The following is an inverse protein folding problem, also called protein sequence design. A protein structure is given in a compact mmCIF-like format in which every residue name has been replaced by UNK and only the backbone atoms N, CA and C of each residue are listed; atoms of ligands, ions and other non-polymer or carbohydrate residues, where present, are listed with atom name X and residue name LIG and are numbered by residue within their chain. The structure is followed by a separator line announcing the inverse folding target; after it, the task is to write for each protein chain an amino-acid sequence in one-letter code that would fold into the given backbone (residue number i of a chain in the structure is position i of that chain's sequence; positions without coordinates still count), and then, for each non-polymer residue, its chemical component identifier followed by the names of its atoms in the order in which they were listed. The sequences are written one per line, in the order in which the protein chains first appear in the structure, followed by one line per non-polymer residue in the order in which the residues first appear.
data_IF_931962034716
#
_entry.id   IF_931962034716
#
_cell.length_a   1.000
_cell.length_b   1.000
_cell.length_c   1.000
_cell.angle_alpha   90.00
_cell.angle_beta   90.00
_cell.angle_gamma   90.00
#
_symmetry.space_group_name_H-M   'P 1'
#
loop_
_entity.id
_entity.type
_entity.pdbx_description
1 polymer ?
#
# COMPACT_ATOMS: atom_id res chain seq x y z
N UNK A 1 19.20 15.75 9.57
CA UNK A 1 19.96 14.50 9.83
C UNK A 1 20.89 14.45 10.78
N UNK A 2 22.00 15.14 11.35
CA UNK A 2 23.43 15.22 11.78
C UNK A 2 22.88 14.69 13.02
N UNK A 3 22.02 16.26 13.35
CA UNK A 3 21.79 15.89 15.35
C UNK A 3 20.96 14.51 15.38
N UNK A 4 20.19 13.86 14.88
CA UNK A 4 19.63 12.51 15.72
C UNK A 4 20.57 11.14 15.78
N UNK A 5 22.09 11.95 14.87
CA UNK A 5 23.34 10.76 15.13
C UNK A 5 23.59 10.85 15.92
N UNK A 6 24.28 12.56 16.38
CA UNK A 6 24.58 12.29 17.69
C UNK A 6 24.03 12.26 18.71
N UNK A 7 22.89 12.38 18.91
CA UNK A 7 22.04 11.80 19.78
C UNK A 7 22.46 10.45 19.95
N UNK A 8 22.14 9.81 19.19
CA UNK A 8 21.81 7.71 19.29
C UNK A 8 22.89 7.33 19.29
N UNK A 9 24.66 7.96 19.14
CA UNK A 9 25.62 8.13 19.68
C UNK A 9 25.96 8.67 21.20
N UNK A 10 25.43 9.35 21.48
CA UNK A 10 25.55 9.59 22.80
C UNK A 10 25.13 8.81 23.83
N UNK A 11 23.64 8.29 23.62
CA UNK A 11 22.50 7.35 24.32
C UNK A 11 23.46 6.04 23.95
N UNK A 12 23.71 5.36 23.10
CA UNK A 12 24.53 4.63 22.90
C UNK A 12 25.82 3.89 23.84
N UNK A 13 26.44 4.73 23.76
CA UNK A 13 27.51 4.94 24.52
C UNK A 13 27.25 5.21 26.26
N UNK A 14 26.19 6.14 26.67
CA UNK A 14 25.87 6.21 28.15
C UNK A 14 25.21 4.51 28.14
N UNK A 15 24.25 4.32 27.34
CA UNK A 15 23.87 2.76 27.86
C UNK A 15 24.86 1.77 28.47
N UNK A 16 26.16 1.72 27.27
CA UNK A 16 27.29 0.97 27.33
C UNK A 16 28.11 1.07 28.77
N UNK A 17 28.28 2.47 29.18
CA UNK A 17 28.84 2.69 30.30
C UNK A 17 28.12 2.38 31.39
N UNK A 18 26.74 2.41 31.55
CA UNK A 18 25.66 2.54 32.29
C UNK A 18 25.96 0.47 32.72
N UNK A 19 25.95 -0.16 31.26
CA UNK A 19 25.79 -1.37 31.56
C UNK A 19 27.25 -2.21 31.75
N UNK A 20 28.32 -1.44 31.47
CA UNK A 20 30.15 -1.76 32.25
C UNK A 20 29.82 -1.59 33.80
N UNK A 21 29.38 -0.69 34.01
CA UNK A 21 29.17 -0.37 35.51
C UNK A 21 28.06 -1.34 36.34
N UNK A 22 27.10 -1.94 36.17
CA UNK A 22 25.93 -3.05 36.50
C UNK A 22 27.05 -4.11 36.82
N UNK A 23 27.26 -4.40 35.03
CA UNK A 23 27.72 -5.92 34.96
C UNK A 23 28.98 -6.30 35.24
N UNK A 24 29.99 -5.65 35.34
CA UNK A 24 31.30 -5.63 35.62
C UNK A 24 31.92 -6.58 34.69
N UNK A 25 31.54 -6.65 33.49
CA UNK A 25 31.95 -7.59 32.16
C UNK A 25 31.49 -6.93 31.32
N UNK A 26 32.90 -6.20 30.58
CA UNK A 26 32.39 -5.40 29.19
C UNK A 26 32.80 -6.34 27.93
N UNK A 27 32.32 -7.06 27.76
CA UNK A 27 32.02 -7.82 26.50
C UNK A 27 30.92 -8.31 27.05
N UNK A 28 30.43 -8.51 28.26
CA UNK A 28 28.47 -9.15 28.15
C UNK A 28 27.85 -7.37 28.14
N UNK A 29 28.45 -6.20 28.41
CA UNK A 29 27.62 -5.74 28.64
C UNK A 29 27.92 -4.49 27.09
N UNK A 30 29.04 -4.99 26.86
CA UNK A 30 28.83 -4.66 25.31
C UNK A 30 27.99 -5.34 24.40
N UNK A 31 27.69 -6.81 24.00
CA UNK A 31 26.40 -7.34 23.66
C UNK A 31 25.18 -7.37 23.96
N UNK A 32 24.74 -6.71 25.31
CA UNK A 32 23.60 -6.39 25.73
C UNK A 32 23.11 -5.37 24.93
N UNK A 33 24.13 -3.89 25.20
CA UNK A 33 24.21 -2.97 24.70
C UNK A 33 23.91 -3.16 22.77
N UNK A 34 24.18 -3.89 21.75
CA UNK A 34 24.30 -4.12 20.79
C UNK A 34 22.90 -4.76 20.31
N UNK A 35 22.63 -5.55 21.19
CA UNK A 35 21.40 -5.91 20.93
C UNK A 35 19.97 -5.01 21.43
N UNK A 36 20.17 -4.35 22.26
CA UNK A 36 19.30 -3.05 22.32
C UNK A 36 18.90 -2.22 21.56
N UNK A 37 20.07 -1.73 21.42
CA UNK A 37 20.29 -0.88 20.04
C UNK A 37 19.73 -0.40 18.96
N UNK A 38 20.29 -2.32 18.39
CA UNK A 38 19.51 -2.99 17.60
C UNK A 38 18.12 -3.25 16.95
N UNK A 39 17.54 -3.18 18.25
CA UNK A 39 15.91 -3.53 18.63
C UNK A 39 15.39 -2.38 18.60
N UNK A 40 15.77 -1.48 19.04
CA UNK A 40 15.30 -0.23 19.08
C UNK A 40 15.13 0.35 18.12
N UNK A 41 16.31 0.26 17.26
CA UNK A 41 16.52 0.71 15.49
C UNK A 41 15.21 -0.33 14.89
N UNK A 42 14.92 -1.42 14.82
CA UNK A 42 13.87 -2.28 14.20
C UNK A 42 12.46 -1.58 14.72
N UNK A 43 12.20 -1.23 15.99
CA UNK A 43 11.10 -0.61 16.35
C UNK A 43 11.00 0.57 16.08
N UNK A 44 11.54 1.76 15.80
CA UNK A 44 11.46 2.81 15.30
C UNK A 44 11.44 3.02 13.71
N UNK A 45 11.93 1.81 13.42
CA UNK A 45 11.87 1.51 11.85
C UNK A 45 10.22 1.03 11.39
N UNK A 46 9.79 0.39 12.22
CA UNK A 46 8.14 -0.42 12.15
C UNK A 46 7.46 0.21 12.70
N UNK A 47 7.31 1.70 13.44
CA UNK A 47 6.67 2.49 13.90
C UNK A 47 6.46 3.15 13.04
N UNK A 48 7.45 3.75 12.28
CA UNK A 48 7.83 4.78 11.34
C UNK A 48 6.85 4.33 10.28
N UNK A 49 6.84 2.92 9.52
CA UNK A 49 6.41 2.31 8.60
C UNK A 49 4.71 2.40 8.54
N UNK A 50 4.02 2.13 10.22
CA UNK A 50 3.19 1.99 10.72
C UNK A 50 2.42 2.90 10.40
N UNK A 51 3.29 4.24 10.67
CA UNK A 51 2.35 5.40 10.86
C UNK A 51 2.35 5.90 9.71
N UNK A 52 3.02 6.01 8.51
CA UNK A 52 2.80 5.95 7.57
C UNK A 52 1.82 5.08 6.52
N UNK A 53 1.59 3.84 6.84
CA UNK A 53 0.58 3.16 6.40
C UNK A 53 -0.94 3.26 6.68
N UNK A 54 -0.35 4.09 7.98
CA UNK A 54 -1.88 4.73 8.48
C UNK A 54 -2.44 5.88 7.56
N UNK A 55 -1.39 6.56 7.42
CA UNK A 55 -2.59 8.14 6.55
C UNK A 55 -2.38 6.98 4.95
N UNK A 56 -2.39 6.70 5.01
CA UNK A 56 -3.00 5.59 3.12
C UNK A 56 -4.31 5.04 3.22
N UNK A 57 -4.24 4.47 4.77
CA UNK A 57 -5.15 2.91 4.95
C UNK A 57 -6.29 3.31 5.31
N UNK A 58 -6.27 4.26 6.40
CA UNK A 58 -6.84 4.51 7.61
C UNK A 58 -7.27 5.99 7.65
N UNK A 59 -6.54 6.80 7.10
CA UNK A 59 -6.76 8.37 7.00
C UNK A 59 -7.36 8.78 5.20
N UNK A 60 -7.49 7.96 4.58
CA UNK A 60 -7.32 7.81 2.83
C UNK A 60 -6.55 9.17 2.45
N UNK A 61 -5.54 9.42 3.10
CA UNK A 61 -4.42 10.36 2.20
C UNK A 61 -3.25 9.95 1.49
N UNK A 62 -3.51 9.59 0.22
CA UNK A 62 -2.29 9.18 -0.43
C UNK A 62 -1.47 10.35 -0.90
N UNK A 63 -1.41 11.83 -0.44
CA UNK A 63 -0.60 12.73 -1.10
C UNK A 63 0.22 12.47 0.55
N UNK A 64 -0.34 12.84 1.76
CA UNK A 64 0.73 12.92 3.08
C UNK A 64 1.79 11.48 2.74
N UNK A 65 0.63 9.98 2.34
CA UNK A 65 1.42 9.18 2.70
C UNK A 65 2.63 9.33 1.29
N UNK A 66 2.44 9.57 0.52
CA UNK A 66 3.54 10.19 -0.70
C UNK A 66 4.90 11.01 -0.05
N UNK A 67 4.13 12.13 0.48
CA UNK A 67 5.36 12.81 1.52
C UNK A 67 5.65 12.11 2.58
N UNK A 68 5.11 11.48 3.04
CA UNK A 68 6.36 10.33 4.35
C UNK A 68 6.43 9.57 4.03
N UNK A 69 6.54 8.65 2.19
CA UNK A 69 7.41 8.02 2.09
C UNK A 69 8.81 8.43 1.50
N UNK A 70 9.06 9.71 0.33
CA UNK A 70 9.56 10.56 0.50
C UNK A 70 10.61 10.56 1.76
N UNK A 71 10.23 11.49 2.67
CA UNK A 71 10.57 11.53 3.97
C UNK A 71 11.34 10.43 4.28
N UNK A 72 11.15 9.25 4.16
CA UNK A 72 11.66 8.09 4.88
C UNK A 72 12.87 7.46 3.19
N UNK A 73 12.46 8.17 2.64
CA UNK A 73 13.93 7.76 1.35
C UNK A 73 14.76 8.58 1.97
N UNK A 74 14.70 9.81 2.37
CA UNK A 74 15.96 10.57 2.69
C UNK A 74 16.55 10.25 4.07
N UNK A 75 16.11 9.19 4.77
CA UNK A 75 16.71 9.12 6.02
C UNK A 75 17.29 7.60 5.63
N UNK A 76 16.77 6.08 4.41
CA UNK A 76 17.66 5.54 4.09
C UNK A 76 18.57 5.77 3.12
N UNK A 77 18.67 6.82 2.59
CA UNK A 77 19.69 7.17 1.66
C UNK A 77 19.35 6.40 0.30
N UNK A 78 20.57 6.11 -0.56
CA UNK A 78 20.89 5.23 -1.72
C UNK A 78 20.83 3.81 -1.90
N UNK A 79 20.62 3.38 -0.98
CA UNK A 79 20.09 1.99 -0.64
C UNK A 79 19.38 1.44 -1.77
N UNK A 80 19.92 0.28 -3.06
CA UNK A 80 19.07 0.62 -4.09
C UNK A 80 17.79 -0.66 -3.66
N UNK A 81 17.97 -1.77 -2.95
CA UNK A 81 16.81 -2.24 -2.61
C UNK A 81 15.54 -2.14 -1.57
N UNK A 82 16.09 -0.86 -0.69
CA UNK A 82 15.14 0.24 -0.12
C UNK A 82 14.43 0.73 -0.80
N UNK A 83 15.00 1.78 -1.55
CA UNK A 83 14.41 2.18 -2.51
C UNK A 83 13.60 1.49 -3.60
N UNK A 84 13.99 0.34 -3.74
CA UNK A 84 12.97 -0.69 -5.04
C UNK A 84 11.56 -0.54 -3.76
N UNK A 85 11.60 -0.69 -2.59
CA UNK A 85 10.39 -1.00 -2.14
C UNK A 85 9.66 0.25 -1.80
N UNK A 86 10.37 1.22 -1.42
CA UNK A 86 9.66 2.59 -1.09
C UNK A 86 9.09 3.09 -2.48
N UNK A 87 9.96 2.71 -3.99
CA UNK A 87 8.67 3.46 -4.92
C UNK A 87 7.78 2.32 -5.37
N UNK A 88 7.74 0.67 -4.74
CA UNK A 88 6.48 0.48 -4.74
C UNK A 88 5.38 1.05 -3.79
N UNK A 89 5.54 1.66 -2.91
CA UNK A 89 5.36 2.33 -1.91
C UNK A 89 4.41 3.84 -2.60
N UNK A 90 5.84 4.03 -3.24
CA UNK A 90 5.49 5.61 -3.80
C UNK A 90 4.14 5.19 -4.73
N UNK A 91 4.54 4.15 -6.02
CA UNK A 91 3.48 3.93 -6.80
C UNK A 91 2.12 3.91 -6.60
N UNK A 92 2.07 2.62 -5.18
CA UNK A 92 0.56 2.71 -4.88
C UNK A 92 0.21 3.99 -4.28
N UNK A 93 0.72 4.98 -3.55
CA UNK A 93 0.29 6.33 -3.29
C UNK A 93 -0.59 6.73 -4.79
N UNK A 94 0.56 7.22 -6.05
CA UNK A 94 -0.05 7.68 -7.25
C UNK A 94 -0.90 6.60 -8.12
N UNK A 95 -0.81 5.45 -7.30
CA UNK A 95 -2.47 4.90 -8.37
C UNK A 95 -3.46 5.48 -7.09
N UNK A 96 -3.41 5.39 -5.83
CA UNK A 96 -4.67 5.93 -5.09
C UNK A 96 -5.08 7.64 -5.41
N UNK A 97 -3.71 8.38 -6.50
CA UNK A 97 -4.47 9.43 -6.61
C UNK A 97 -4.74 9.69 -8.73
N UNK A 98 -5.22 8.67 -8.87
CA UNK A 98 -5.50 8.08 -9.86
C UNK A 98 -4.13 8.41 -11.31
N UNK A 99 -3.17 8.55 -10.65
CA UNK A 99 -2.14 8.99 -11.69
C UNK A 99 -1.66 7.27 -11.84
N UNK A 100 -2.22 6.91 -12.92
CA UNK A 100 -2.24 5.61 -13.11
C UNK A 100 -0.63 5.58 -14.43
N UNK A 101 -0.88 6.29 -15.33
CA UNK A 101 0.91 6.69 -15.87
C UNK A 101 2.12 6.73 -15.55
N UNK A 102 2.10 7.61 -14.80
CA UNK A 102 3.03 7.95 -13.88
C UNK A 102 3.26 7.03 -12.47
N UNK A 103 2.36 6.33 -12.27
CA UNK A 103 3.48 5.04 -11.30
C UNK A 103 3.63 3.97 -12.18
N UNK A 104 2.76 3.62 -13.70
CA UNK A 104 3.54 2.91 -14.43
C UNK A 104 5.19 3.20 -15.09
N UNK A 105 4.77 4.37 -15.52
CA UNK A 105 6.39 4.47 -15.35
C UNK A 105 7.88 4.16 -14.54
N UNK A 106 7.19 4.82 -13.25
CA UNK A 106 8.01 4.64 -12.42
C UNK A 106 7.76 3.03 -11.87
N UNK A 107 7.01 1.90 -11.71
CA UNK A 107 7.11 0.61 -11.37
C UNK A 107 8.14 0.15 -12.36
N UNK A 108 7.83 0.64 -13.71
CA UNK A 108 8.75 -0.67 -14.95
C UNK A 108 10.04 0.05 -14.81
N UNK A 109 10.64 1.38 -13.85
CA UNK A 109 12.14 1.52 -14.03
C UNK A 109 13.12 0.79 -12.60
N UNK A 110 11.89 0.37 -11.73
CA UNK A 110 12.25 -1.00 -10.78
C UNK A 110 13.00 -1.83 -11.41
N UNK A 111 14.63 -1.59 -10.97
CA UNK A 111 15.45 -3.44 -11.08
C UNK A 111 14.79 -4.31 -9.44
N UNK A 112 13.80 -5.21 -11.03
CA UNK A 112 13.06 -6.66 -10.38
C UNK A 112 14.31 -7.11 -9.46
N UNK A 113 15.59 -7.38 -9.96
CA UNK A 113 16.16 -8.12 -8.41
C UNK A 113 16.25 -7.89 -6.91
N UNK A 114 15.95 -6.45 -7.04
CA UNK A 114 15.52 -5.84 -5.39
C UNK A 114 14.33 -6.69 -5.11
N UNK A 115 12.95 -6.76 -6.14
CA UNK A 115 11.94 -7.36 -5.08
C UNK A 115 12.21 -8.80 -4.89
N UNK A 116 11.37 -9.51 -4.26
CA UNK A 116 11.30 -11.41 -3.86
C UNK A 116 9.99 -11.75 -4.02
N UNK A 117 10.08 -12.76 -4.13
CA UNK A 117 8.85 -13.54 -3.78
C UNK A 117 8.36 -13.83 -2.70
N UNK A 118 9.66 -13.83 -1.96
CA UNK A 118 9.98 -14.76 -0.28
C UNK A 118 9.11 -14.13 0.75
N UNK A 119 8.96 -12.27 0.61
CA UNK A 119 8.65 -11.43 1.06
C UNK A 119 7.42 -10.56 0.57
N UNK A 120 6.91 -11.21 -0.44
CA UNK A 120 5.54 -10.15 -0.90
C UNK A 120 6.00 -9.61 -1.91
N UNK A 121 6.82 -8.85 -1.63
CA UNK A 121 7.64 -7.43 -2.71
C UNK A 121 7.00 -7.43 -4.12
N UNK A 122 7.65 -8.63 -4.77
CA UNK A 122 7.44 -8.88 -6.26
C UNK A 122 6.15 -8.86 -6.61
N UNK A 123 5.00 -9.63 -5.57
CA UNK A 123 3.76 -9.53 -5.91
C UNK A 123 3.02 -8.17 -5.88
N UNK A 124 3.52 -7.44 -4.79
CA UNK A 124 2.97 -6.40 -4.55
C UNK A 124 3.11 -5.12 -6.02
N UNK A 125 4.13 -5.05 -6.38
CA UNK A 125 5.05 -4.77 -7.60
C UNK A 125 3.94 -5.43 -9.12
N UNK A 126 3.33 -6.44 -9.15
CA UNK A 126 2.90 -7.26 -10.01
C UNK A 126 1.44 -6.57 -9.99
N UNK A 127 0.82 -6.80 -8.94
CA UNK A 127 -0.68 -6.02 -8.75
C UNK A 127 -0.69 -4.63 -8.83
N UNK A 128 -0.12 -4.10 -8.59
CA UNK A 128 0.23 -2.08 -8.89
C UNK A 128 0.44 -1.97 -10.27
N UNK A 129 1.28 -2.90 -11.09
CA UNK A 129 1.32 -2.77 -12.61
C UNK A 129 0.13 -3.01 -13.21
N UNK A 130 -0.45 -4.34 -12.90
CA UNK A 130 -2.12 -4.45 -13.11
C UNK A 130 -2.73 -3.90 -13.62
N UNK A 131 -3.20 -2.78 -11.63
CA UNK A 131 -4.17 -2.08 -11.83
C UNK A 131 -3.62 -0.74 -12.21
N UNK A 132 -2.52 -0.28 -12.81
CA UNK A 132 -2.17 0.72 -13.64
C UNK A 132 -2.77 0.54 -14.81
N UNK A 133 -2.55 -0.51 -15.68
CA UNK A 133 -2.87 -0.99 -16.84
C UNK A 133 -4.58 -1.34 -16.89
N UNK A 134 -5.35 -1.63 -15.70
CA UNK A 134 -6.49 -1.52 -15.73
C UNK A 134 -7.16 0.16 -15.65
N UNK A 135 -6.82 0.43 -14.99
CA UNK A 135 -6.59 2.21 -14.74
C UNK A 135 -6.89 3.16 -15.70
N UNK A 136 -6.25 2.55 -16.39
CA UNK A 136 -6.24 3.38 -17.89
C UNK A 136 -6.45 2.48 -19.03
N UNK A 137 -7.35 1.23 -19.11
CA UNK A 137 -7.97 0.79 -19.94
C UNK A 137 -7.45 -0.32 -20.60
N UNK A 138 -6.22 -0.51 -20.17
CA UNK A 138 -4.97 -1.34 -21.04
C UNK A 138 -5.42 -2.97 -20.54
N UNK A 139 -6.41 -3.08 -21.21
CA UNK A 139 -7.05 -4.78 -20.66
C UNK A 139 -6.09 -5.96 -21.28
N UNK A 140 -5.91 -5.79 -22.57
CA UNK A 140 -4.52 -6.84 -22.75
C UNK A 140 -3.55 -6.82 -22.47
N UNK A 141 -2.78 -6.08 -22.10
CA UNK A 141 -1.67 -5.69 -21.32
C UNK A 141 -1.33 -6.28 -19.85
N UNK A 142 -2.70 -5.91 -19.06
CA UNK A 142 -2.92 -6.66 -17.54
C UNK A 142 -3.03 -7.87 -17.64
N UNK A 143 -3.97 -8.45 -18.48
CA UNK A 143 -4.43 -10.31 -18.55
C UNK A 143 -3.00 -10.90 -18.58
N UNK A 144 -2.26 -10.09 -19.90
CA UNK A 144 -0.54 -11.13 -19.99
C UNK A 144 0.05 -10.55 -18.65
N UNK A 145 0.01 -9.92 -18.20
CA UNK A 145 0.60 -9.91 -16.39
C UNK A 145 0.09 -11.05 -15.84
N UNK A 146 -1.16 -10.55 -15.56
CA UNK A 146 -2.22 -11.77 -14.94
C UNK A 146 -1.81 -12.94 -14.98
N UNK A 147 -2.18 -13.50 -15.96
CA UNK A 147 -1.70 -14.99 -16.35
C UNK A 147 -0.16 -15.63 -16.95
N UNK A 148 0.26 -14.62 -17.11
CA UNK A 148 2.07 -14.93 -16.53
C UNK A 148 3.04 -14.65 -15.81
N UNK A 149 2.10 -13.79 -14.29
CA UNK A 149 2.95 -13.50 -13.15
C UNK A 149 2.31 -13.54 -11.99
N UNK A 150 1.10 -13.83 -12.21
CA UNK A 150 0.41 -13.54 -10.71
C UNK A 150 0.67 -15.56 -10.03
N UNK A 151 0.01 -16.01 -11.34
CA UNK A 151 0.35 -18.06 -10.79
C UNK A 151 1.98 -18.20 -10.40
N UNK A 152 2.47 -18.02 -10.51
CA UNK A 152 3.99 -17.65 -10.03
C UNK A 152 4.16 -17.10 -8.61
N UNK A 153 3.41 -16.26 -8.36
CA UNK A 153 3.56 -15.15 -7.26
C UNK A 153 2.53 -15.63 -6.39
N UNK A 154 2.77 -16.65 -5.07
CA UNK A 154 1.92 -17.11 -4.08
C UNK A 154 2.11 -15.85 -3.21
N UNK A 155 0.41 -15.35 -2.32
CA UNK A 155 0.54 -14.88 -1.37
C UNK A 155 1.18 -15.16 0.13
N UNK A 156 2.23 -14.68 0.71
CA UNK A 156 2.47 -14.98 1.70
C UNK A 156 1.95 -14.89 3.11
N UNK A 157 1.12 -13.70 3.37
CA UNK A 157 0.18 -13.64 4.47
C UNK A 157 -1.27 -13.23 3.89
N UNK A 158 -2.26 -13.13 4.59
CA UNK A 158 -3.39 -13.01 4.39
C UNK A 158 -3.58 -11.67 3.85
N UNK A 159 -3.06 -10.46 4.44
CA UNK A 159 -3.51 -9.40 3.47
C UNK A 159 -2.79 -9.53 2.20
N UNK A 160 -1.83 -10.11 1.86
CA UNK A 160 -1.74 -10.63 0.56
C UNK A 160 -2.53 -11.25 -0.32
N UNK A 161 -3.05 -12.04 0.20
CA UNK A 161 -4.22 -13.04 -0.15
C UNK A 161 -5.48 -11.70 -0.11
N UNK A 162 -5.78 -11.05 0.37
CA UNK A 162 -6.85 -9.41 0.30
C UNK A 162 -6.40 -9.20 -0.94
N UNK A 163 -5.49 -9.03 -1.28
CA UNK A 163 -4.57 -8.03 -2.13
C UNK A 163 -5.37 -8.88 -3.88
N UNK A 164 -4.93 -9.94 -3.54
CA UNK A 164 -4.84 -10.97 -5.12
C UNK A 164 -6.15 -11.50 -5.34
N UNK A 165 -7.09 -11.24 -4.30
CA UNK A 165 -8.86 -11.74 -4.17
C UNK A 165 -9.23 -10.16 -4.73
N UNK A 166 -8.68 -9.37 -4.28
CA UNK A 166 -9.40 -7.90 -4.99
C UNK A 166 -8.97 -7.88 -6.40
N UNK A 167 -7.99 -8.16 -6.74
CA UNK A 167 -7.43 -8.30 -8.22
C UNK A 167 -8.58 -8.95 -8.80
N UNK A 168 -8.95 -9.95 -8.34
CA UNK A 168 -9.55 -10.70 -8.99
C UNK A 168 -10.84 -10.26 -9.56
N UNK A 169 -11.51 -9.76 -8.64
CA UNK A 169 -12.71 -8.82 -8.15
C UNK A 169 -12.36 -8.06 -9.55
N UNK A 170 -11.59 -6.79 -9.42
CA UNK A 170 -10.95 -5.92 -10.79
C UNK A 170 -11.49 -6.48 -11.61
N UNK A 171 -10.62 -7.97 -12.10
CA UNK A 171 -10.16 -8.01 -13.44
C UNK A 171 -11.75 -8.82 -13.75
N UNK A 172 -12.51 -9.91 -13.11
CA UNK A 172 -13.89 -9.96 -13.37
C UNK A 172 -14.58 -9.06 -14.19
N UNK A 173 -14.30 -7.79 -13.23
CA UNK A 173 -15.39 -6.29 -13.47
C UNK A 173 -14.94 -6.05 -14.89
N UNK A 174 -13.75 -5.90 -15.34
CA UNK A 174 -12.96 -5.57 -16.81
C UNK A 174 -13.36 -6.37 -17.58
N UNK A 175 -13.89 -7.93 -17.30
CA UNK A 175 -14.16 -9.07 -18.56
C UNK A 175 -16.05 -8.68 -18.58
N UNK A 176 -16.54 -7.58 -17.85
CA UNK A 176 -18.11 -7.37 -17.74
C UNK A 176 -18.73 -8.77 -17.44
N UNK A 177 -18.05 -9.40 -16.53
CA UNK A 177 -18.77 -10.33 -15.77
C UNK A 177 -19.28 -9.85 -14.09
N UNK A 178 -19.94 -9.30 -14.50
CA UNK A 178 -20.26 -8.01 -12.89
C UNK A 178 -20.40 -8.79 -11.73
N UNK A 179 -21.65 -9.50 -12.62
CA UNK A 179 -21.95 -10.61 -11.08
C UNK A 179 -21.29 -11.22 -10.33
N UNK A 180 -20.38 -11.78 -11.01
CA UNK A 180 -18.93 -12.85 -10.12
C UNK A 180 -18.29 -11.62 -9.50
N UNK A 181 -17.99 -11.03 -10.28
CA UNK A 181 -17.38 -9.58 -9.60
C UNK A 181 -18.04 -8.89 -7.87
N UNK A 182 -18.88 -8.61 -8.38
CA UNK A 182 -19.94 -7.99 -7.06
C UNK A 182 -19.73 -9.57 -6.16
N UNK A 183 -20.15 -10.72 -6.52
CA UNK A 183 -19.95 -11.54 -5.00
C UNK A 183 -18.55 -11.78 -4.74
N UNK A 184 -17.71 -11.62 -5.36
CA UNK A 184 -16.37 -11.37 -5.47
C UNK A 184 -15.89 -10.07 -4.27
N UNK A 185 -16.14 -8.99 -4.24
CA UNK A 185 -16.26 -7.62 -3.43
C UNK A 185 -16.63 -7.76 -2.72
N UNK A 186 -18.36 -8.64 -2.51
CA UNK A 186 -18.47 -8.94 -0.83
C UNK A 186 -18.42 -9.95 -0.18
N UNK A 187 -17.41 -11.22 -0.99
CA UNK A 187 -16.55 -11.57 0.13
C UNK A 187 -15.48 -11.18 0.87
N UNK A 188 -14.61 -9.98 0.03
CA UNK A 188 -13.56 -9.47 0.72
C UNK A 188 -14.26 -8.57 1.53
N UNK A 189 -15.78 -8.23 1.82
CA UNK A 189 -16.35 -7.40 2.78
C UNK A 189 -16.20 -7.35 4.12
N UNK A 190 -16.29 -9.09 4.26
CA UNK A 190 -16.44 -9.92 5.72
C UNK A 190 -15.24 -9.82 6.25
N UNK A 191 -14.08 -9.93 5.38
CA UNK A 191 -12.52 -9.50 6.15
C UNK A 191 -12.11 -8.43 6.94
N UNK A 192 -11.05 -8.71 7.56
CA UNK A 192 -10.82 -7.40 8.34
C UNK A 192 -9.86 -6.58 7.21
N UNK A 193 -10.79 -5.38 6.99
CA UNK A 193 -10.05 -4.43 5.96
C UNK A 193 -9.98 -3.41 6.50
N UNK A 194 -9.19 -2.43 5.82
CA UNK A 194 -8.56 -0.38 5.93
C UNK A 194 -10.38 -0.25 5.43
N UNK A 195 -9.92 1.40 6.28
CA UNK A 195 -11.26 1.60 5.83
C UNK A 195 -10.65 2.82 4.14
N UNK A 196 -9.51 2.87 3.62
CA UNK A 196 -9.44 2.78 2.43
C UNK A 196 -9.66 1.46 1.24
N UNK A 197 -9.82 0.24 1.75
CA UNK A 197 -9.97 -0.94 0.70
C UNK A 197 -11.86 -0.48 0.74
N UNK A 198 -12.14 -0.62 1.95
CA UNK A 198 -13.76 -0.88 2.12
C UNK A 198 -14.12 0.60 1.03
N UNK A 199 -13.76 1.44 0.95
CA UNK A 199 -14.18 2.63 -0.11
C UNK A 199 -13.95 2.00 -1.12
N UNK A 200 -12.76 2.04 -1.79
CA UNK A 200 -12.36 1.06 -3.12
C UNK A 200 -13.50 0.41 -3.56
N UNK A 201 -13.62 -0.93 -2.49
CA UNK A 201 -14.88 -1.58 -3.46
C UNK A 201 -15.86 -1.60 -3.13
N UNK A 202 -16.44 -0.37 -2.21
CA UNK A 202 -18.08 0.40 -2.16
C UNK A 202 -17.91 1.30 -3.76
N UNK A 203 -17.29 1.89 -3.96
CA UNK A 203 -17.02 2.27 -5.57
C UNK A 203 -17.02 1.89 -6.53
N UNK A 204 -16.41 0.45 -6.52
CA UNK A 204 -16.49 -0.39 -7.78
C UNK A 204 -18.02 -1.27 -7.45
N UNK A 205 -18.50 -1.48 -6.24
CA UNK A 205 -19.77 -1.97 -5.92
C UNK A 205 -20.62 -0.53 -6.88
N UNK A 206 -20.66 -0.05 -5.97
CA UNK A 206 -21.63 1.29 -6.64
C UNK A 206 -21.69 1.03 -8.13
N UNK A 207 -20.13 0.92 -8.99
CA UNK A 207 -20.84 0.88 -10.39
C UNK A 207 -21.13 -0.13 -11.46
N UNK A 208 -21.28 -1.52 -10.81
CA UNK A 208 -21.90 -2.65 -10.86
C UNK A 208 -23.38 -2.04 -10.52
N UNK A 209 -23.70 -1.75 -9.15
CA UNK A 209 -25.04 -1.31 -9.32
C UNK A 209 -25.80 -0.65 -10.17
N UNK A 210 -24.67 0.57 -10.65
CA UNK A 210 -25.04 1.50 -11.48
C UNK A 210 -25.39 0.86 -13.01
N UNK A 211 -25.01 -0.30 -13.43
CA UNK A 211 -24.52 -1.01 -14.54
C UNK A 211 -26.01 -1.50 -14.38
N UNK A 212 -26.55 -2.27 -13.37
CA UNK A 212 -27.46 -3.15 -13.40
C UNK A 212 -29.25 -2.64 -13.44
N UNK A 213 -28.84 -1.05 -13.27
CA UNK A 213 -29.96 -0.22 -13.06
C UNK A 213 -30.32 0.34 -11.94
N UNK A 214 -29.86 -0.27 -10.36
CA UNK A 214 -30.01 -0.02 -9.35
C UNK A 214 -28.98 1.37 -8.34
N UNK A 215 -29.94 2.33 -9.04
CA UNK A 215 -29.84 3.83 -8.95
C UNK A 215 -29.62 4.21 -7.87
N UNK A 216 -30.08 3.47 -6.77
CA UNK A 216 -30.49 4.18 -5.33
C UNK A 216 -28.97 3.63 -4.93
N UNK A 217 -28.85 1.96 -4.88
CA UNK A 217 -28.05 1.31 -4.01
C UNK A 217 -26.72 1.90 -4.78
N UNK A 218 -26.38 2.08 -5.96
CA UNK A 218 -25.28 2.49 -6.63
C UNK A 218 -25.01 4.38 -5.46
N UNK A 219 -26.04 4.95 -5.76
CA UNK A 219 -26.37 6.39 -4.57
C UNK A 219 -25.69 6.56 -3.25
N UNK A 220 -26.20 5.32 -2.62
CA UNK A 220 -25.83 5.69 -1.15
C UNK A 220 -24.06 5.19 -1.42
N UNK A 221 -23.56 3.91 -2.01
CA UNK A 221 -22.38 3.65 -2.14
C UNK A 221 -21.79 5.09 -2.46
N UNK A 222 -21.66 5.63 -3.46
CA UNK A 222 -21.16 6.59 -4.03
C UNK A 222 -21.36 7.67 -2.53
N UNK A 223 -22.10 8.33 -1.84
CA UNK A 223 -22.18 8.81 -1.01
C UNK A 223 -21.16 8.36 0.28
N UNK A 224 -21.00 7.22 0.65
CA UNK A 224 -20.28 7.11 1.54
C UNK A 224 -18.98 7.06 1.37
N UNK A 225 -18.35 7.05 0.28
CA UNK A 225 -17.26 6.76 -0.49
C UNK A 225 -16.53 8.72 -0.91
N UNK A 226 -17.95 9.43 -1.22
CA UNK A 226 -17.53 10.70 -0.65
C UNK A 226 -17.10 11.30 0.49
N UNK A 227 -17.72 10.92 1.37
CA UNK A 227 -17.42 11.07 2.96
C UNK A 227 -17.00 11.20 3.86
N UNK A 228 -16.14 9.55 2.93
CA UNK A 228 -14.83 9.65 4.07
C UNK A 228 -13.60 9.10 3.04
N UNK A 229 -13.58 8.81 1.96
CA UNK A 229 -12.77 8.97 1.01
C UNK A 229 -11.66 10.00 0.99
N UNK A 230 -11.89 11.33 1.10
CA UNK A 230 -10.77 12.34 1.30
C UNK A 230 -10.01 12.61 0.02
N UNK A 231 -8.67 12.18 -0.04
CA UNK A 231 -7.75 12.54 -1.12
C UNK A 231 -8.25 11.72 -2.50
N UNK A 232 -8.56 10.37 -1.61
CA UNK A 232 -8.94 9.52 -3.38
C UNK A 232 -8.97 9.82 -4.35
N UNK A 233 -8.83 8.95 -5.42
CA UNK A 233 -9.39 9.81 -6.57
C UNK A 233 -10.78 9.17 -6.77
N UNK A 234 -11.46 7.69 -6.23
CA UNK A 234 -12.32 7.07 -6.18
C UNK A 234 -13.78 7.84 -5.58
N UNK A 235 -12.78 9.04 -4.51
CA UNK A 235 -13.67 9.88 -4.11
C UNK A 235 -14.05 11.07 -4.68
N UNK A 236 -13.53 11.26 -5.58
CA UNK A 236 -13.47 12.79 -6.55
C UNK A 236 -14.65 12.23 -7.85
N UNK A 237 -14.40 10.70 -8.28
CA UNK A 237 -14.92 10.38 -9.25
C UNK A 237 -16.55 10.01 -8.83
N UNK A 238 -16.66 9.44 -7.27
CA UNK A 238 -17.93 9.27 -6.70
C UNK A 238 -18.94 10.47 -6.88
N UNK A 239 -18.01 11.81 -6.20
CA UNK A 239 -18.72 12.86 -6.17
C UNK A 239 -18.99 13.53 -7.63
N UNK A 240 -18.47 13.20 -8.76
CA UNK A 240 -18.83 13.59 -10.28
C UNK A 240 -20.16 12.89 -10.50
N UNK A 241 -19.74 11.61 -10.58
CA UNK A 241 -21.10 10.65 -10.96
C UNK A 241 -22.41 11.08 -9.63
N UNK A 242 -22.50 11.38 -8.41
CA UNK A 242 -23.51 12.03 -7.62
C UNK A 242 -23.99 12.99 -8.41
N UNK A 243 -23.37 14.15 -9.01
CA UNK A 243 -23.79 15.45 -9.31
C UNK A 243 -24.76 14.88 -10.64
N UNK A 244 -23.63 13.96 -11.52
CA UNK A 244 -24.27 13.65 -12.96
C UNK A 244 -26.09 12.57 -12.59
N UNK A 245 -26.02 12.04 -12.08
CA UNK A 245 -27.45 11.70 -11.16
C UNK A 245 -28.82 12.66 -10.55
N UNK A 246 -28.25 13.57 -10.51
CA UNK A 246 -29.25 14.69 -9.83
C UNK A 246 -30.10 15.52 -11.19
N UNK A 247 -29.53 15.44 -12.64
CA UNK A 247 -29.86 15.70 -13.30
C UNK A 247 -30.70 15.42 -14.38
#
# INVERSE_FOLDING_TARGET
MLVNRIYFILVTFFTMLTFILLLDNYILAGIITLLLVGTGYIFIALSRNKKRLHLLEDLCDPYAFIEATERQRAITGKDPKINAYLNVDYCAGLILLGRFQEAKDLLLSIDQKYLSKKNGTLLIYTINLISCCYGMGEIPEAEVLFETKIPLLSPVNSKLTLYTELLIAERLYMHGKLLESKEKYNECLVEKISLRQRLCIFYSLAQIDEAFGDLQAAHEKYEEVVKYGNRLWVAEDAQLKLQAHTI
#
